data_IF_872477581443
#
_entry.id   IF_872477581443
#
_cell.length_a   1.000
_cell.length_b   1.000
_cell.length_c   1.000
_cell.angle_alpha   90.00
_cell.angle_beta   90.00
_cell.angle_gamma   90.00
#
_symmetry.space_group_name_H-M   'P 1'
#
loop_
_entity.id
_entity.type
_entity.pdbx_description
1 polymer ?
#
# COMPACT_ATOMS: atom_id res chain seq x y z
N UNK A 1 -20.19 40.69 -18.07
CA UNK A 1 -19.32 39.17 -18.14
C UNK A 1 -19.80 38.67 -17.10
N UNK A 2 -20.86 37.54 -17.09
CA UNK A 2 -21.61 37.34 -15.78
C UNK A 2 -21.27 36.29 -15.47
N UNK A 3 -20.89 36.08 -13.96
CA UNK A 3 -20.34 35.07 -13.00
C UNK A 3 -20.85 34.00 -12.47
N UNK A 4 -20.47 32.56 -13.41
CA UNK A 4 -21.28 31.56 -13.10
C UNK A 4 -20.76 30.86 -11.61
N UNK A 5 -21.66 31.01 -10.81
CA UNK A 5 -21.48 30.42 -9.59
C UNK A 5 -21.88 29.24 -9.25
N UNK A 6 -21.15 28.39 -9.55
CA UNK A 6 -21.01 26.78 -9.53
C UNK A 6 -21.95 26.22 -8.56
N UNK A 7 -22.62 25.94 -8.36
CA UNK A 7 -23.58 25.22 -7.22
C UNK A 7 -23.44 23.71 -6.96
N UNK A 8 -22.66 23.43 -5.71
CA UNK A 8 -22.59 22.14 -4.95
C UNK A 8 -23.62 21.31 -5.36
N UNK A 9 -23.98 20.54 -5.79
CA UNK A 9 -24.51 19.54 -6.06
C UNK A 9 -24.65 19.10 -4.31
N UNK A 10 -25.90 19.40 -3.67
CA UNK A 10 -26.41 18.17 -2.60
C UNK A 10 -26.92 17.19 -2.96
N UNK A 11 -26.55 15.75 -2.76
CA UNK A 11 -26.66 14.58 -3.18
C UNK A 11 -27.51 14.32 -2.39
N UNK A 12 -29.04 13.69 -2.21
CA UNK A 12 -30.15 13.65 -1.86
C UNK A 12 -29.16 12.34 -0.42
N UNK A 13 -29.60 12.25 0.71
CA UNK A 13 -29.00 10.99 1.67
C UNK A 13 -30.10 10.25 1.52
N UNK A 14 -29.59 9.21 0.80
CA UNK A 14 -30.27 7.84 0.58
C UNK A 14 -30.11 7.00 1.93
N UNK A 15 -30.41 6.31 2.83
CA UNK A 15 -30.52 5.79 4.12
C UNK A 15 -28.94 5.89 4.43
N UNK A 16 -28.52 6.98 5.80
CA UNK A 16 -27.13 7.42 5.86
C UNK A 16 -26.62 6.10 6.75
N UNK A 17 -27.11 4.83 7.06
CA UNK A 17 -26.86 3.81 7.53
C UNK A 17 -25.55 2.91 6.84
N UNK A 18 -24.47 3.90 7.03
CA UNK A 18 -23.08 3.19 6.78
C UNK A 18 -22.93 1.74 7.41
N UNK A 19 -22.29 0.91 6.56
CA UNK A 19 -22.15 -0.52 6.91
C UNK A 19 -21.21 -0.79 8.25
N UNK A 20 -21.08 0.44 8.69
CA UNK A 20 -20.47 0.37 10.08
C UNK A 20 -21.27 1.96 10.82
N UNK A 21 -21.69 1.77 11.91
CA UNK A 21 -21.97 2.71 12.91
C UNK A 21 -21.23 3.41 13.08
N UNK A 22 -20.84 4.32 13.12
CA UNK A 22 -19.60 5.71 13.36
C UNK A 22 -19.83 5.67 14.91
N UNK A 23 -21.04 5.88 15.63
CA UNK A 23 -21.48 6.24 16.92
C UNK A 23 -20.59 5.32 17.82
N UNK A 24 -21.56 3.79 17.78
CA UNK A 24 -21.30 2.59 18.15
C UNK A 24 -19.66 2.24 18.19
N UNK A 25 -18.94 2.39 17.19
CA UNK A 25 -17.24 2.41 16.46
C UNK A 25 -16.99 3.68 17.69
N UNK A 26 -17.30 4.66 17.91
CA UNK A 26 -16.52 5.90 18.58
C UNK A 26 -16.57 5.29 20.08
N UNK A 27 -17.42 4.76 20.29
CA UNK A 27 -18.06 4.90 22.36
C UNK A 27 -17.50 3.30 22.76
N UNK A 28 -17.16 2.06 21.61
CA UNK A 28 -16.00 0.96 21.45
C UNK A 28 -14.42 1.50 21.99
N UNK A 29 -14.25 2.36 20.78
CA UNK A 29 -12.63 2.78 21.09
C UNK A 29 -12.44 3.40 21.99
N UNK A 30 -13.49 4.36 22.54
CA UNK A 30 -13.53 5.09 23.94
C UNK A 30 -13.19 4.27 25.18
N UNK A 31 -13.80 3.33 25.32
CA UNK A 31 -13.86 2.14 26.24
C UNK A 31 -13.14 1.36 26.20
N UNK A 32 -12.11 0.99 25.00
CA UNK A 32 -11.23 0.51 25.19
C UNK A 32 -9.93 1.32 25.12
N UNK A 33 -10.07 2.33 24.76
CA UNK A 33 -8.58 3.76 25.45
C UNK A 33 -8.94 3.96 26.57
N UNK A 34 -9.81 3.41 27.45
CA UNK A 34 -9.88 3.68 28.98
C UNK A 34 -9.41 2.02 29.73
N UNK A 35 -8.90 1.47 28.66
CA UNK A 35 -9.08 0.27 29.38
C UNK A 35 -7.67 0.02 28.79
N UNK A 36 -7.18 0.53 27.92
CA UNK A 36 -5.55 0.51 27.70
C UNK A 36 -5.00 1.77 29.15
N UNK A 37 -5.22 2.85 29.40
CA UNK A 37 -4.46 3.75 29.86
C UNK A 37 -4.84 2.83 31.16
N UNK A 38 -5.66 1.72 31.86
CA UNK A 38 -6.17 1.14 32.90
C UNK A 38 -4.71 -0.08 33.11
N UNK A 39 -4.40 -0.66 32.14
CA UNK A 39 -3.50 -1.35 31.84
C UNK A 39 -1.92 -0.59 32.19
N UNK A 40 -1.94 0.64 31.24
CA UNK A 40 -0.69 1.05 31.38
C UNK A 40 -0.53 1.78 32.93
N UNK A 41 -1.40 2.22 33.63
CA UNK A 41 -1.25 1.93 34.56
C UNK A 41 -0.77 0.71 35.86
N UNK A 42 -1.23 -0.36 35.19
CA UNK A 42 -0.62 -1.67 35.93
C UNK A 42 0.53 -2.65 35.68
N UNK A 43 1.13 -1.57 34.67
CA UNK A 43 2.84 -1.75 34.03
C UNK A 43 1.99 -2.95 32.88
N UNK A 44 1.28 -3.30 32.57
CA UNK A 44 0.75 -4.41 31.57
C UNK A 44 0.92 -3.88 30.01
N UNK A 45 0.75 -4.79 29.10
CA UNK A 45 1.04 -4.87 28.37
C UNK A 45 -0.41 -4.25 27.35
N UNK A 46 -0.32 -3.18 25.83
CA UNK A 46 -1.36 -2.56 25.32
C UNK A 46 -2.60 -3.76 25.52
N UNK A 47 -3.55 -4.10 25.78
CA UNK A 47 -4.86 -5.13 25.98
C UNK A 47 -5.42 -5.51 24.29
N UNK A 48 -6.49 -6.48 23.79
CA UNK A 48 -6.46 -6.71 22.56
C UNK A 48 -7.87 -5.92 22.24
N UNK A 49 -7.64 -5.41 21.09
CA UNK A 49 -9.49 -5.11 21.12
C UNK A 49 -10.90 -5.54 20.55
N UNK A 50 -11.35 -5.30 20.83
CA UNK A 50 -13.02 -5.70 21.34
C UNK A 50 -12.87 -6.71 19.89
N UNK A 51 -13.47 -7.77 19.55
CA UNK A 51 -14.32 -8.32 18.66
C UNK A 51 -14.72 -7.53 17.93
N UNK A 52 -15.82 -6.17 18.51
CA UNK A 52 -16.61 -5.47 17.57
C UNK A 52 -15.92 -4.44 17.21
N UNK A 53 -14.66 -4.38 17.20
CA UNK A 53 -14.03 -3.11 17.12
C UNK A 53 -13.09 -4.23 15.20
N UNK A 54 -11.99 -4.97 16.17
CA UNK A 54 -11.75 -5.76 14.92
C UNK A 54 -12.62 -6.17 13.45
N UNK A 55 -14.36 -6.46 13.93
CA UNK A 55 -15.28 -6.64 12.84
C UNK A 55 -15.26 -5.36 12.32
N UNK A 56 -15.14 -4.01 12.79
CA UNK A 56 -15.34 -2.98 11.84
C UNK A 56 -14.10 -2.45 10.54
N UNK A 57 -13.00 -3.08 11.38
CA UNK A 57 -11.63 -2.85 10.92
C UNK A 57 -11.67 -4.07 9.33
N UNK A 58 -12.45 -5.13 9.67
CA UNK A 58 -12.50 -5.92 8.57
C UNK A 58 -13.77 -5.68 7.50
N UNK A 59 -15.08 -5.11 8.27
CA UNK A 59 -15.44 -4.82 6.86
C UNK A 59 -14.84 -3.59 6.83
N UNK A 60 -14.50 -2.33 6.51
CA UNK A 60 -13.92 -1.20 6.33
C UNK A 60 -12.74 -1.62 5.01
N UNK A 61 -12.00 -2.79 5.40
CA UNK A 61 -10.70 -3.37 4.85
C UNK A 61 -11.43 -4.01 3.31
N UNK A 62 -12.74 -4.73 3.63
CA UNK A 62 -13.28 -5.37 2.74
C UNK A 62 -13.57 -4.19 1.97
N UNK A 63 -14.41 -3.83 2.47
CA UNK A 63 -15.22 -2.56 1.33
C UNK A 63 -14.35 -1.61 0.61
N UNK A 64 -13.08 -1.38 1.14
CA UNK A 64 -12.21 -0.41 0.10
C UNK A 64 -11.63 -1.24 -0.74
N UNK A 65 -11.31 -2.33 -0.27
CA UNK A 65 -10.77 -3.18 -1.29
C UNK A 65 -11.68 -3.19 -2.58
N UNK A 66 -12.58 -3.53 -2.99
CA UNK A 66 -13.67 -3.33 -4.04
C UNK A 66 -13.75 -1.80 -4.87
N UNK A 67 -12.99 -0.78 -4.39
CA UNK A 67 -12.90 0.32 -4.75
C UNK A 67 -12.04 -0.18 -6.74
N UNK A 68 -12.53 1.14 -7.25
CA UNK A 68 -11.42 0.91 -9.15
C UNK A 68 -10.22 1.04 -8.67
N UNK A 69 -9.56 1.69 -7.91
CA UNK A 69 -8.53 1.93 -7.62
C UNK A 69 -7.46 0.05 -7.15
N UNK A 70 -8.27 -0.66 -6.44
CA UNK A 70 -7.92 -1.44 -5.82
C UNK A 70 -8.39 -2.76 -6.11
N UNK A 71 -9.79 -3.15 -6.69
CA UNK A 71 -9.92 -4.36 -6.90
C UNK A 71 -9.19 -5.56 -8.21
N UNK A 72 -8.50 -4.94 -9.12
CA UNK A 72 -7.98 -5.71 -9.81
C UNK A 72 -6.49 -6.22 -9.57
N UNK A 73 -6.15 -6.03 -8.49
CA UNK A 73 -4.79 -6.86 -7.78
C UNK A 73 -5.50 -7.89 -7.47
N UNK A 74 -4.17 -8.73 -7.71
CA UNK A 74 -4.03 -10.56 -7.59
C UNK A 74 -4.11 -10.51 -5.56
N UNK A 75 -3.30 -9.67 -5.56
CA UNK A 75 -2.31 -9.59 -4.25
C UNK A 75 -3.33 -8.77 -3.00
N UNK A 76 -4.90 -8.67 -3.22
CA UNK A 76 -6.29 -8.19 -2.51
C UNK A 76 -5.92 -8.52 -1.04
N UNK A 77 -6.08 -9.93 -0.40
CA UNK A 77 -6.53 -10.16 0.57
C UNK A 77 -5.01 -9.82 1.31
N UNK A 78 -4.11 -9.86 0.83
CA UNK A 78 -2.51 -9.57 1.11
C UNK A 78 -2.98 -7.62 1.48
N UNK A 79 -3.39 -7.26 1.12
CA UNK A 79 -3.82 -5.45 0.84
C UNK A 79 -4.90 -5.65 2.46
N UNK A 80 -5.68 -6.46 2.46
CA UNK A 80 -6.47 -6.12 3.50
C UNK A 80 -6.16 -7.02 4.72
N UNK A 81 -5.30 -7.72 4.68
CA UNK A 81 -4.36 -8.66 5.87
C UNK A 81 -3.41 -7.32 6.55
N UNK A 82 -2.80 -6.64 5.48
CA UNK A 82 -1.72 -5.42 5.87
C UNK A 82 -2.40 -4.27 6.12
N UNK A 83 -3.65 -4.23 5.87
CA UNK A 83 -4.82 -3.19 6.37
C UNK A 83 -5.22 -3.29 7.68
N UNK A 84 -5.27 -4.52 8.13
CA UNK A 84 -6.08 -4.62 9.33
C UNK A 84 -5.08 -4.38 10.12
N UNK A 85 -3.92 -5.27 9.89
CA UNK A 85 -2.40 -4.85 11.16
C UNK A 85 -2.00 -4.24 11.08
N UNK A 86 -1.81 -3.00 10.40
CA UNK A 86 -1.86 -1.18 10.79
C UNK A 86 -2.62 -0.53 11.27
N UNK A 87 -4.40 -1.14 11.69
CA UNK A 87 -5.54 -0.85 12.25
C UNK A 87 -5.29 -1.12 13.69
N UNK A 88 -4.45 -2.41 13.99
CA UNK A 88 -4.64 -2.67 15.33
C UNK A 88 -3.40 -1.97 15.86
N UNK A 89 -2.03 -2.29 15.30
CA UNK A 89 -0.81 -1.30 15.38
C UNK A 89 -1.10 0.04 15.52
N UNK A 90 -2.22 1.04 14.71
CA UNK A 90 -2.11 2.44 15.52
C UNK A 90 -3.40 2.86 15.76
N UNK A 91 -4.34 1.64 16.44
CA UNK A 91 -5.45 1.86 17.28
C UNK A 91 -5.26 2.17 18.34
N UNK A 92 -4.29 2.59 19.27
CA UNK A 92 -3.85 3.18 20.23
C UNK A 92 -3.64 4.66 20.24
N UNK A 93 -3.65 4.67 19.03
CA UNK A 93 -2.73 6.62 18.37
C UNK A 93 -4.26 7.50 18.32
N UNK A 94 -5.46 6.59 18.17
CA UNK A 94 -6.36 7.17 17.81
C UNK A 94 -7.23 8.28 19.17
N UNK A 95 -7.35 9.69 19.01
CA UNK A 95 -7.65 10.25 20.14
C UNK A 95 -8.95 10.82 19.87
N UNK A 96 -9.77 10.35 20.72
CA UNK A 96 -11.27 10.49 20.53
C UNK A 96 -11.48 12.20 20.68
N UNK A 97 -10.78 12.77 21.17
CA UNK A 97 -10.78 14.16 21.40
C UNK A 97 -10.64 15.23 20.24
N UNK A 98 -9.97 14.63 19.65
CA UNK A 98 -9.21 15.35 18.33
C UNK A 98 -10.51 15.13 17.13
N UNK A 99 -10.41 14.49 17.34
CA UNK A 99 -11.99 13.60 15.99
C UNK A 99 -12.96 12.81 16.70
N UNK A 100 -14.41 12.78 16.42
CA UNK A 100 -15.19 12.01 16.75
C UNK A 100 -15.46 11.19 15.43
N UNK A 101 -14.91 11.34 14.31
CA UNK A 101 -14.61 10.00 13.43
C UNK A 101 -13.80 8.69 13.17
N UNK A 102 -13.47 7.95 14.15
CA UNK A 102 -13.19 6.99 13.88
C UNK A 102 -13.08 6.13 12.61
N UNK A 103 -14.44 5.89 11.58
CA UNK A 103 -14.33 5.12 10.26
C UNK A 103 -13.48 6.44 9.50
N UNK A 104 -12.98 7.27 9.42
CA UNK A 104 -12.16 8.21 8.48
C UNK A 104 -10.91 8.05 9.29
N UNK A 105 -10.71 7.93 10.32
CA UNK A 105 -9.11 7.62 10.67
C UNK A 105 -8.87 6.75 9.68
N UNK A 106 -9.63 5.25 10.22
CA UNK A 106 -9.44 3.85 10.02
C UNK A 106 -9.14 3.88 8.54
N UNK A 107 -9.89 4.31 7.73
CA UNK A 107 -10.36 3.85 5.94
C UNK A 107 -8.85 4.62 5.71
N UNK A 108 -8.08 5.83 6.02
CA UNK A 108 -7.12 6.74 6.35
C UNK A 108 -5.36 5.41 6.12
N UNK A 109 -5.73 5.13 7.14
CA UNK A 109 -4.84 4.05 7.82
C UNK A 109 -4.97 2.57 6.23
N UNK A 110 -5.86 2.31 6.25
CA UNK A 110 -5.86 1.30 5.41
C UNK A 110 -5.57 1.36 4.03
N UNK A 111 -6.40 2.77 3.52
CA UNK A 111 -5.65 3.26 2.36
C UNK A 111 -4.32 3.36 1.95
N UNK A 112 -3.86 3.81 3.18
CA UNK A 112 -1.98 3.60 2.97
C UNK A 112 -1.00 2.53 2.76
N UNK A 113 -2.06 1.66 4.05
CA UNK A 113 -1.59 0.30 4.08
C UNK A 113 -1.04 -0.24 2.56
N UNK A 114 -2.28 -0.29 1.86
CA UNK A 114 -3.29 -1.02 0.70
C UNK A 114 -1.45 -0.16 -0.26
N UNK A 115 -1.66 1.10 -0.55
CA UNK A 115 -0.60 2.32 -1.06
C UNK A 115 0.58 1.66 -0.73
N UNK A 116 1.03 1.44 0.17
CA UNK A 116 2.19 0.19 0.42
C UNK A 116 2.71 -1.19 -0.17
N UNK A 117 1.83 -1.50 -0.16
CA UNK A 117 1.77 -2.96 -0.32
C UNK A 117 1.60 -3.06 -1.89
N UNK A 118 0.39 -2.48 -2.55
CA UNK A 118 0.88 -2.04 -4.30
C UNK A 118 2.77 -1.44 -4.75
N UNK A 119 3.57 -0.89 -4.24
CA UNK A 119 4.54 0.33 -4.35
C UNK A 119 5.60 -1.47 -3.66
N UNK A 120 5.24 -2.19 -2.85
CA UNK A 120 6.29 -3.37 -2.60
C UNK A 120 6.05 -4.15 -3.62
N UNK A 121 4.86 -4.74 -4.18
CA UNK A 121 4.96 -5.48 -4.77
C UNK A 121 5.47 -5.38 -6.45
N UNK A 122 5.31 -3.74 -6.62
CA UNK A 122 5.82 -3.55 -8.39
C UNK A 122 7.09 -3.33 -7.85
N UNK A 123 7.72 -2.97 -7.00
CA UNK A 123 8.96 -3.19 -6.74
C UNK A 123 9.80 -4.71 -6.71
N UNK A 124 9.00 -5.53 -6.49
CA UNK A 124 9.21 -7.17 -6.43
C UNK A 124 9.09 -7.79 -7.78
N UNK A 125 8.19 -7.14 -8.80
CA UNK A 125 8.17 -7.32 -9.73
C UNK A 125 9.15 -6.46 -10.86
N UNK A 126 9.60 -6.04 -10.25
CA UNK A 126 10.65 -5.20 -11.17
C UNK A 126 12.19 -5.64 -11.05
N UNK A 127 12.34 -5.84 -9.50
CA UNK A 127 13.43 -7.09 -9.64
C UNK A 127 13.70 -8.04 -10.03
N UNK A 128 12.39 -8.72 -10.34
CA UNK A 128 11.90 -10.27 -11.22
C UNK A 128 12.16 -10.06 -12.61
N UNK A 129 12.10 -9.17 -13.47
CA UNK A 129 12.38 -8.29 -14.51
C UNK A 129 13.69 -7.96 -14.69
N UNK A 130 14.36 -7.22 -13.88
CA UNK A 130 15.80 -7.12 -13.91
C UNK A 130 16.32 -8.58 -13.51
N UNK A 131 16.05 -9.15 -12.90
CA UNK A 131 17.09 -10.41 -13.01
C UNK A 131 17.01 -11.64 -14.07
N UNK A 132 15.70 -11.51 -14.48
CA UNK A 132 15.22 -11.99 -15.93
C UNK A 132 16.04 -11.24 -17.38
N UNK A 133 16.26 -10.19 -17.22
CA UNK A 133 17.08 -8.95 -18.13
C UNK A 133 18.69 -9.76 -18.03
N UNK A 134 19.48 -9.71 -16.95
CA UNK A 134 20.71 -10.44 -16.96
C UNK A 134 20.92 -11.53 -16.64
N UNK A 135 19.85 -12.57 -16.74
CA UNK A 135 20.34 -13.89 -16.82
C UNK A 135 20.63 -14.37 -18.68
N UNK A 136 21.96 -13.63 -18.47
CA UNK A 136 22.70 -14.22 -19.93
C UNK A 136 22.25 -16.73 -19.64
N UNK A 137 21.13 -16.67 -20.81
CA UNK A 137 20.61 -17.74 -21.04
C UNK A 137 22.04 -18.59 -21.91
N UNK A 138 22.76 -19.53 -21.37
CA UNK A 138 24.01 -20.44 -22.11
C UNK A 138 23.26 -21.46 -22.48
N UNK A 139 22.87 -21.40 -24.17
CA UNK A 139 22.12 -21.96 -24.87
C UNK A 139 22.85 -23.33 -24.79
N UNK A 140 22.28 -24.45 -24.43
CA UNK A 140 23.03 -25.91 -24.56
C UNK A 140 22.74 -26.17 -25.89
N UNK A 141 23.64 -25.90 -26.79
CA UNK A 141 23.29 -25.58 -28.15
C UNK A 141 24.33 -26.38 -28.90
N UNK A 142 25.67 -26.89 -28.16
CA UNK A 142 26.98 -27.66 -28.70
C UNK A 142 26.90 -29.06 -28.15
N UNK A 143 26.89 -29.94 -29.18
CA UNK A 143 26.96 -31.11 -29.07
C UNK A 143 28.58 -31.15 -28.57
N UNK A 144 29.09 -32.36 -27.84
CA UNK A 144 30.74 -32.36 -27.80
C UNK A 144 31.39 -32.34 -28.94
N UNK A 145 30.75 -33.08 -30.10
CA UNK A 145 30.83 -33.77 -31.25
C UNK A 145 31.00 -32.96 -32.20
N UNK A 146 29.55 -32.16 -32.01
CA UNK A 146 29.19 -31.13 -33.70
C UNK A 146 29.93 -29.75 -33.73
N UNK A 147 29.97 -29.38 -34.90
CA UNK A 147 30.89 -27.86 -35.38
C UNK A 147 29.33 -26.70 -35.78
N UNK A 148 28.24 -27.30 -35.81
CA UNK A 148 26.94 -26.28 -35.72
C UNK A 148 26.79 -25.93 -34.46
N UNK A 149 26.82 -24.90 -34.42
CA UNK A 149 25.95 -23.74 -33.07
C UNK A 149 24.46 -23.41 -33.23
N UNK A 150 23.43 -24.38 -32.59
CA UNK A 150 22.15 -23.89 -32.98
C UNK A 150 22.02 -22.99 -31.98
N UNK A 151 21.36 -21.87 -32.40
CA UNK A 151 20.65 -20.49 -31.77
C UNK A 151 18.83 -20.81 -31.30
N UNK A 152 18.32 -20.42 -30.89
CA UNK A 152 16.71 -21.19 -30.94
C UNK A 152 16.29 -19.75 -30.43
N UNK A 153 16.05 -18.90 -31.44
CA UNK A 153 15.18 -17.77 -31.45
C UNK A 153 14.39 -17.41 -30.69
N UNK A 154 13.67 -18.95 -30.16
CA UNK A 154 12.93 -18.83 -29.35
C UNK A 154 12.31 -18.26 -28.01
N UNK A 155 13.92 -18.69 -27.29
CA UNK A 155 13.85 -17.94 -25.66
C UNK A 155 14.45 -16.57 -26.26
N UNK A 156 14.76 -15.68 -26.97
CA UNK A 156 14.96 -14.23 -27.34
C UNK A 156 13.63 -13.50 -27.36
N UNK A 157 12.79 -14.55 -28.12
CA UNK A 157 11.30 -14.22 -28.23
C UNK A 157 10.91 -14.34 -27.16
N UNK A 158 11.28 -14.96 -26.53
CA UNK A 158 10.18 -15.31 -24.90
C UNK A 158 10.43 -14.74 -24.06
N UNK A 159 11.82 -14.48 -23.74
CA UNK A 159 12.13 -13.13 -22.95
C UNK A 159 11.80 -11.64 -23.76
N UNK A 160 11.33 -11.45 -24.55
CA UNK A 160 11.17 -9.65 -25.27
C UNK A 160 9.42 -10.15 -24.78
N UNK A 161 8.76 -10.82 -24.71
CA UNK A 161 7.29 -11.55 -24.38
C UNK A 161 6.88 -11.54 -22.87
N UNK A 162 7.94 -11.76 -21.76
CA UNK A 162 8.02 -11.88 -20.63
C UNK A 162 8.05 -10.67 -20.40
N UNK A 163 8.89 -9.71 -20.59
CA UNK A 163 9.21 -8.43 -20.00
C UNK A 163 8.57 -7.96 -20.41
N UNK A 164 8.14 -6.60 -19.70
CA UNK A 164 7.35 -5.12 -20.31
C UNK A 164 8.02 -4.67 -20.71
N UNK A 165 7.67 -3.74 -21.61
CA UNK A 165 8.40 -2.49 -22.69
C UNK A 165 8.74 -1.42 -22.10
N UNK A 166 8.33 -1.12 -20.37
CA UNK A 166 8.47 -0.12 -19.94
C UNK A 166 8.53 -0.54 -18.43
N UNK A 167 9.39 0.13 -17.47
CA UNK A 167 9.82 -0.29 -16.25
C UNK A 167 8.73 -0.06 -15.01
N UNK A 168 7.61 -0.79 -15.01
CA UNK A 168 6.66 -1.18 -13.98
C UNK A 168 6.66 -0.08 -12.70
N UNK A 169 8.14 -0.18 -12.40
CA UNK A 169 8.70 0.47 -11.03
C UNK A 169 10.05 1.44 -11.02
N UNK A 170 9.76 3.14 -11.20
CA UNK A 170 10.75 4.00 -11.49
C UNK A 170 11.66 3.94 -10.29
N UNK A 171 12.80 3.74 -9.74
CA UNK A 171 13.39 3.88 -8.98
C UNK A 171 13.36 5.37 -8.88
N UNK A 172 13.38 5.88 -7.19
CA UNK A 172 13.26 7.34 -7.20
C UNK A 172 14.80 7.71 -7.22
N UNK A 173 15.45 8.24 -7.96
CA UNK A 173 16.71 8.94 -8.03
C UNK A 173 16.93 9.79 -6.58
N UNK A 174 17.85 8.76 -5.75
CA UNK A 174 18.17 10.02 -4.54
C UNK A 174 19.20 10.68 -5.23
N UNK A 175 19.18 11.99 -4.93
CA UNK A 175 20.24 13.05 -5.07
C UNK A 175 21.17 12.71 -4.24
N UNK A 176 22.44 12.32 -4.93
CA UNK A 176 23.73 12.25 -3.75
C UNK A 176 23.26 13.47 -3.20
N UNK A 177 23.38 13.05 -1.86
CA UNK A 177 23.69 14.31 -0.82
C UNK A 177 25.03 14.72 -1.02
N UNK A 178 25.37 16.08 -1.98
CA UNK A 178 27.15 16.59 -2.02
C UNK A 178 27.69 16.22 -0.37
N UNK A 179 28.42 15.50 -0.13
CA UNK A 179 29.20 14.93 1.32
C UNK A 179 30.49 15.60 0.52
N UNK A 180 30.60 16.76 1.19
CA UNK A 180 32.02 17.85 1.75
C UNK A 180 32.11 18.64 0.62
N UNK A 181 33.12 19.34 0.73
CA UNK A 181 33.32 20.48 0.22
C UNK A 181 32.86 21.04 -1.09
N UNK A 182 32.01 20.23 -2.05
CA UNK A 182 31.54 20.06 -3.44
C UNK A 182 30.19 21.44 -3.46
N UNK A 183 29.68 21.18 -2.14
CA UNK A 183 28.57 22.28 -1.27
C UNK A 183 29.11 23.70 -1.61
N UNK A 184 30.28 24.01 -1.50
CA UNK A 184 30.86 25.51 -1.16
C UNK A 184 31.73 25.73 -2.63
N UNK A 185 32.36 24.87 -3.47
CA UNK A 185 33.30 24.96 -4.86
C UNK A 185 32.62 25.45 -6.04
N UNK A 186 31.23 26.06 -5.88
CA UNK A 186 30.21 26.34 -6.80
C UNK A 186 29.68 27.70 -6.71
N UNK A 187 29.81 28.69 -6.80
CA UNK A 187 29.65 29.91 -7.24
C UNK A 187 30.81 31.19 -6.98
N UNK A 188 31.85 30.99 -8.75
CA UNK A 188 32.67 32.32 -9.08
C UNK A 188 33.13 31.27 -10.46
N UNK A 189 32.50 31.71 -11.37
CA UNK A 189 33.02 32.39 -12.41
C UNK A 189 31.79 32.90 -13.66
#
# INVERSE_FOLDING_TARGET
MAEVKKKRRKNLTKDDTHYVDNKAFLEAMKVWKEECKKATKKNKGIPPVSNYIADCFIKIANRLSFRPNFVNYTYRDEMISDGIENCIQYSYNFNPDKSDNPFAYFTQIIYYAFVRRIQKEKKQSHIKNKMMERTTFEPFTKQKNDVNEYSSPAFEQLRNMMLPDTDVYKPKKKNPNKKGLEEFMNDDE
#
